data_IF_406367337791
#
_entry.id   IF_406367337791
#
_cell.length_a   1.000
_cell.length_b   1.000
_cell.length_c   1.000
_cell.angle_alpha   90.00
_cell.angle_beta   90.00
_cell.angle_gamma   90.00
#
_symmetry.space_group_name_H-M   'P 1'
#
loop_
_entity.id
_entity.type
_entity.pdbx_description
1 polymer ?
#
# COMPACT_ATOMS: atom_id res chain seq x y z
N UNK A 1 32.62 63.69 17.25
CA UNK A 1 32.99 62.53 17.54
C UNK A 1 32.80 61.63 18.77
N UNK A 2 32.43 60.81 18.68
CA UNK A 2 32.14 59.60 19.47
C UNK A 2 31.09 59.22 20.24
N UNK A 3 30.45 58.18 19.61
CA UNK A 3 29.34 57.24 20.23
C UNK A 3 29.54 56.85 21.66
N UNK A 4 28.28 56.43 22.51
CA UNK A 4 28.31 55.40 23.20
C UNK A 4 27.02 55.35 24.29
N UNK A 5 25.84 54.52 23.23
CA UNK A 5 25.66 53.19 23.80
C UNK A 5 25.63 53.05 25.52
N UNK A 6 24.48 52.97 25.89
CA UNK A 6 23.82 52.56 27.22
C UNK A 6 22.70 51.82 27.19
N UNK A 7 22.54 50.43 27.28
CA UNK A 7 21.66 49.38 27.26
C UNK A 7 19.89 49.37 28.16
N UNK A 8 18.62 50.18 27.29
CA UNK A 8 17.48 49.60 28.03
C UNK A 8 17.59 48.00 27.72
N UNK A 9 17.43 47.36 28.89
CA UNK A 9 16.81 45.53 28.88
C UNK A 9 15.72 45.50 28.87
N UNK A 10 14.85 44.88 27.99
CA UNK A 10 13.35 44.31 27.33
C UNK A 10 13.29 43.35 28.13
N UNK A 11 12.31 43.08 28.98
CA UNK A 11 11.65 41.66 29.86
C UNK A 11 11.47 40.41 29.07
N UNK A 12 11.94 40.14 29.19
CA UNK A 12 11.83 38.40 28.92
C UNK A 12 10.15 38.01 28.21
N UNK A 13 10.42 38.30 26.88
CA UNK A 13 9.03 37.72 25.74
C UNK A 13 8.66 36.55 26.35
N UNK A 14 7.36 36.01 27.10
CA UNK A 14 6.99 34.95 27.11
C UNK A 14 6.96 34.46 25.55
N UNK A 15 6.91 33.23 25.22
CA UNK A 15 6.91 33.07 23.92
C UNK A 15 7.31 31.12 23.85
N UNK A 16 7.43 30.36 24.82
CA UNK A 16 7.52 28.53 24.54
C UNK A 16 7.05 28.78 23.12
N UNK A 17 8.04 27.46 22.31
CA UNK A 17 7.37 27.45 21.32
C UNK A 17 6.14 26.65 21.33
N UNK A 18 5.21 27.76 20.85
CA UNK A 18 3.45 27.24 20.39
C UNK A 18 3.89 25.63 19.99
N UNK A 19 3.19 24.53 20.34
CA UNK A 19 3.44 23.24 19.86
C UNK A 19 2.51 23.49 19.03
N UNK A 20 3.28 23.32 17.78
CA UNK A 20 2.06 22.89 16.61
C UNK A 20 2.15 21.63 16.81
N UNK A 21 0.52 21.33 16.65
CA UNK A 21 0.19 19.95 17.04
C UNK A 21 0.55 19.37 16.42
N UNK A 22 1.32 17.96 16.62
CA UNK A 22 1.55 17.53 15.48
C UNK A 22 0.23 17.00 14.15
N UNK A 23 0.69 17.61 13.31
CA UNK A 23 -0.38 17.51 12.12
C UNK A 23 -0.55 15.69 11.98
N UNK A 24 -1.38 15.09 13.06
CA UNK A 24 -1.88 14.07 12.73
C UNK A 24 -3.14 13.49 11.46
N UNK A 25 -3.23 14.21 10.40
CA UNK A 25 -3.69 14.01 9.04
C UNK A 25 -3.67 12.03 9.27
N UNK A 26 -4.78 11.86 9.85
CA UNK A 26 -5.00 10.46 9.73
C UNK A 26 -5.51 10.16 8.37
N UNK A 27 -4.74 9.57 7.02
CA UNK A 27 -5.60 9.46 6.06
C UNK A 27 -6.16 8.85 6.08
N UNK A 28 -7.52 8.75 5.62
CA UNK A 28 -8.48 8.59 5.44
C UNK A 28 -8.87 7.59 3.89
N UNK A 29 -10.08 7.07 4.23
CA UNK A 29 -10.08 5.85 3.21
C UNK A 29 -10.65 6.93 2.00
N UNK A 30 -11.54 7.57 1.86
CA UNK A 30 -12.14 8.79 1.23
C UNK A 30 -10.64 9.89 0.56
N UNK A 31 -9.67 9.90 1.24
CA UNK A 31 -8.55 10.77 0.90
C UNK A 31 -7.94 9.55 -0.28
N UNK A 32 -7.71 8.25 -0.18
CA UNK A 32 -7.44 7.55 -0.73
C UNK A 32 -8.00 7.16 -2.46
N UNK A 33 -9.49 7.26 -1.97
CA UNK A 33 -10.29 7.25 -3.23
C UNK A 33 -10.00 9.07 -3.91
N UNK A 34 -10.02 9.60 -3.22
CA UNK A 34 -9.82 10.88 -3.84
C UNK A 34 -8.44 10.82 -4.78
N UNK A 35 -7.11 10.95 -4.47
CA UNK A 35 -6.37 10.49 -4.88
C UNK A 35 -6.20 9.40 -6.07
N UNK A 36 -6.47 8.10 -5.88
CA UNK A 36 -6.78 6.94 -7.22
C UNK A 36 -7.51 7.70 -8.33
N UNK A 37 -8.82 8.34 -7.97
CA UNK A 37 -9.61 8.78 -8.98
C UNK A 37 -8.73 9.95 -9.82
N UNK A 38 -7.70 10.68 -9.56
CA UNK A 38 -7.40 11.37 -10.29
C UNK A 38 -6.90 11.06 -11.54
N UNK A 39 -7.50 11.63 -12.47
CA UNK A 39 -6.97 11.28 -13.71
C UNK A 39 -5.28 11.53 -14.52
N UNK A 40 -4.61 11.98 -13.60
CA UNK A 40 -3.24 12.01 -13.79
C UNK A 40 -2.64 10.91 -13.13
N UNK A 41 -1.89 10.41 -14.17
CA UNK A 41 -1.24 8.76 -13.79
C UNK A 41 0.40 8.93 -12.78
N UNK A 42 0.74 9.82 -12.76
CA UNK A 42 1.78 10.46 -11.97
C UNK A 42 1.16 10.55 -10.83
N UNK A 43 -0.02 11.50 -10.61
CA UNK A 43 -0.16 11.25 -8.89
C UNK A 43 -0.56 10.13 -8.78
N UNK A 44 -1.50 9.05 -9.52
CA UNK A 44 -1.79 7.96 -8.85
C UNK A 44 -0.88 6.83 -8.60
N UNK A 45 0.54 7.16 -9.52
CA UNK A 45 1.47 6.01 -9.54
C UNK A 45 2.30 6.44 -8.37
N UNK A 46 2.18 8.14 -8.00
CA UNK A 46 3.23 8.63 -6.67
C UNK A 46 2.21 7.38 -5.44
N UNK A 47 0.88 8.06 -5.78
CA UNK A 47 0.11 7.50 -4.92
C UNK A 47 0.07 5.60 -4.12
N UNK A 48 0.38 5.58 -5.29
CA UNK A 48 0.63 3.76 -5.14
C UNK A 48 2.04 3.54 -4.67
N UNK A 49 3.01 4.27 -4.58
CA UNK A 49 3.95 4.05 -4.39
C UNK A 49 4.23 4.09 -2.62
N UNK A 50 3.63 5.53 -2.43
CA UNK A 50 3.09 6.09 -1.23
C UNK A 50 2.15 4.44 -0.25
N UNK A 51 1.46 4.24 -1.17
CA UNK A 51 0.81 2.88 -0.17
C UNK A 51 2.00 1.79 0.05
N UNK A 52 2.12 1.34 -1.12
CA UNK A 52 3.84 0.69 -0.62
C UNK A 52 4.67 0.72 0.52
N UNK A 53 4.59 1.72 0.59
CA UNK A 53 5.76 2.59 1.16
C UNK A 53 5.11 2.44 2.90
N UNK A 54 3.88 2.84 3.14
CA UNK A 54 2.73 2.43 3.86
C UNK A 54 2.57 1.40 4.34
N UNK A 55 2.58 0.11 3.48
CA UNK A 55 1.90 -1.23 3.46
C UNK A 55 3.32 -2.15 4.11
N UNK A 56 4.76 -1.47 4.75
CA UNK A 56 5.47 -2.17 5.23
C UNK A 56 5.64 -1.56 6.44
N UNK A 57 5.34 -0.27 6.93
CA UNK A 57 5.52 0.25 8.15
C UNK A 57 3.99 0.25 9.16
N UNK A 58 2.79 0.23 7.81
CA UNK A 58 1.39 0.22 8.87
C UNK A 58 0.52 -0.54 9.01
N UNK A 59 0.13 -0.55 10.26
CA UNK A 59 -1.03 -1.99 11.10
C UNK A 59 -1.89 -2.37 9.44
N UNK A 60 -1.79 -3.67 9.54
CA UNK A 60 -2.60 -4.28 8.42
C UNK A 60 -3.78 -4.29 8.66
N UNK A 61 -4.84 -4.02 10.20
CA UNK A 61 -5.95 -3.18 9.95
C UNK A 61 -6.36 -2.12 9.65
N UNK A 62 -5.37 -1.26 9.53
CA UNK A 62 -5.96 0.08 9.06
C UNK A 62 -5.83 -0.13 7.06
N UNK A 63 -4.92 -1.08 6.37
CA UNK A 63 -4.76 -1.38 5.20
C UNK A 63 -5.77 -2.16 4.53
N UNK A 64 -6.07 -3.11 5.40
CA UNK A 64 -7.66 -4.07 4.91
C UNK A 64 -8.92 -3.11 4.22
N UNK A 65 -9.17 -2.33 5.17
CA UNK A 65 -10.56 -1.19 4.77
C UNK A 65 -10.32 -0.60 2.86
N UNK A 66 -8.91 -0.43 3.18
CA UNK A 66 -8.83 0.29 1.52
C UNK A 66 -8.54 -1.11 0.22
N UNK A 67 -8.40 -1.84 0.77
CA UNK A 67 -8.54 -2.92 -0.28
C UNK A 67 -9.51 -2.71 -1.48
N UNK A 68 -10.52 -2.95 -1.19
CA UNK A 68 -11.87 -2.84 -2.04
C UNK A 68 -11.56 -1.51 -3.13
N UNK A 69 -11.31 -0.34 -2.25
CA UNK A 69 -11.51 0.72 -3.51
C UNK A 69 -9.91 0.70 -4.65
N UNK A 70 -8.95 0.20 -3.62
CA UNK A 70 -7.80 0.14 -4.07
C UNK A 70 -7.72 -0.74 -5.41
N UNK A 71 -8.68 -2.12 -5.32
CA UNK A 71 -9.07 -3.21 -6.03
C UNK A 71 -9.88 -2.51 -7.40
N UNK A 72 -10.90 -1.74 -7.16
CA UNK A 72 -11.64 -1.30 -7.94
C UNK A 72 -10.87 -0.08 -9.47
N UNK A 73 -9.88 0.18 -8.96
CA UNK A 73 -9.04 1.87 -8.92
C UNK A 73 -8.21 0.92 -9.89
N UNK A 74 -7.55 -0.01 -9.20
CA UNK A 74 -6.25 -0.69 -10.17
C UNK A 74 -6.16 -1.87 -10.97
N UNK A 75 -7.14 -2.77 -10.49
CA UNK A 75 -7.47 -4.05 -10.99
C UNK A 75 -7.05 -4.27 -12.80
N UNK A 76 -7.66 -3.41 -13.00
CA UNK A 76 -7.91 -2.78 -14.88
C UNK A 76 -7.55 -1.94 -14.93
N UNK A 77 -6.22 -1.00 -14.15
CA UNK A 77 -5.60 0.09 -15.08
C UNK A 77 -4.88 0.21 -16.27
N UNK A 78 -5.46 1.37 -17.21
CA UNK A 78 -4.72 1.07 -18.14
C UNK A 78 -3.08 0.94 -18.39
N UNK A 79 -2.59 1.94 -17.65
CA UNK A 79 -0.63 2.19 -17.13
C UNK A 79 -0.41 0.96 -16.71
N UNK A 80 0.41 0.15 -17.53
CA UNK A 80 1.27 -1.14 -16.47
C UNK A 80 2.07 -1.10 -15.68
N UNK A 81 2.65 0.40 -15.29
CA UNK A 81 3.02 0.34 -13.83
C UNK A 81 2.31 0.72 -13.07
N UNK A 82 0.99 1.26 -12.89
CA UNK A 82 0.11 1.43 -11.58
C UNK A 82 -0.50 -0.16 -11.38
N UNK A 83 -0.39 -0.98 -12.50
CA UNK A 83 -0.96 -2.45 -12.03
C UNK A 83 0.26 -3.30 -11.64
N UNK A 84 1.20 -3.22 -12.21
CA UNK A 84 2.53 -3.70 -11.26
C UNK A 84 3.07 -3.32 -10.22
N UNK A 85 2.43 -2.08 -9.73
CA UNK A 85 2.46 -1.34 -8.09
C UNK A 85 1.52 -1.86 -7.36
N UNK A 86 -0.09 -1.86 -8.16
CA UNK A 86 -0.60 -2.47 -7.38
C UNK A 86 -0.95 -4.14 -6.88
N UNK A 87 -0.51 -4.81 -7.46
CA UNK A 87 0.05 -6.61 -7.27
C UNK A 87 1.21 -6.55 -6.36
N UNK A 88 2.22 -5.75 -6.87
CA UNK A 88 3.20 -5.93 -5.67
C UNK A 88 2.68 -5.10 -3.74
N UNK A 89 2.12 -4.22 -4.00
CA UNK A 89 1.19 -4.35 -2.89
C UNK A 89 0.84 -5.08 -2.46
N UNK A 90 -0.29 -5.87 -3.29
CA UNK A 90 -1.30 -6.93 -2.66
C UNK A 90 -0.23 -8.30 -2.10
N UNK A 91 1.41 -8.39 -3.01
CA UNK A 91 2.03 -9.46 -2.52
C UNK A 91 2.24 -9.27 -1.33
N UNK A 92 2.56 -7.79 -1.08
CA UNK A 92 3.64 -7.37 0.39
C UNK A 92 2.26 -7.77 1.24
N UNK A 93 1.29 -7.37 1.14
CA UNK A 93 -0.11 -7.58 2.37
C UNK A 93 -0.45 -9.07 2.79
N UNK A 94 0.05 -9.82 1.89
CA UNK A 94 0.00 -11.25 1.90
C UNK A 94 0.90 -11.76 2.64
N UNK A 95 2.17 -10.92 2.41
CA UNK A 95 3.78 -11.69 2.77
C UNK A 95 3.31 -11.56 4.64
N UNK A 96 2.70 -10.36 4.88
CA UNK A 96 2.79 -9.37 6.60
C UNK A 96 1.70 -10.22 6.77
N UNK A 97 0.39 -10.59 5.93
CA UNK A 97 -0.76 -11.59 6.87
C UNK A 97 -0.20 -12.73 7.33
N UNK A 98 0.94 -13.54 6.48
CA UNK A 98 1.55 -14.63 6.70
C UNK A 98 1.95 -14.57 8.56
N UNK A 99 2.30 -13.31 8.89
CA UNK A 99 3.72 -13.04 9.41
C UNK A 99 2.77 -13.24 10.90
N UNK A 100 3.27 -14.17 12.43
CA UNK A 100 2.79 -14.72 13.53
C UNK A 100 2.53 -13.41 14.42
N UNK A 101 0.75 -13.12 14.62
CA UNK A 101 0.06 -11.95 15.03
C UNK A 101 -0.41 -11.05 13.82
N UNK A 102 0.10 -11.11 13.03
CA UNK A 102 -0.35 -10.10 11.96
C UNK A 102 -1.99 -10.35 11.84
N UNK A 103 -2.71 -8.74 11.94
CA UNK A 103 -3.87 -8.59 11.45
C UNK A 103 -4.59 -9.61 10.14
N UNK A 104 -5.38 -9.86 10.37
CA UNK A 104 -6.25 -11.15 9.31
C UNK A 104 -7.17 -10.22 8.33
N UNK A 105 -7.11 -10.22 7.08
CA UNK A 105 -7.95 -9.48 6.24
C UNK A 105 -9.50 -10.42 6.80
N UNK A 106 -10.50 -9.67 6.45
CA UNK A 106 -11.54 -10.68 6.84
C UNK A 106 -11.91 -10.67 5.49
N UNK A 107 -13.32 -11.60 5.55
CA UNK A 107 -13.42 -12.54 4.01
C UNK A 107 -13.51 -11.84 2.74
N UNK A 108 -13.98 -11.15 2.91
CA UNK A 108 -13.91 -9.93 1.58
C UNK A 108 -12.74 -9.61 1.31
N UNK A 109 -12.35 -8.98 2.26
CA UNK A 109 -11.05 -8.65 1.55
C UNK A 109 -9.68 -9.81 1.26
N UNK A 110 -10.04 -10.86 2.11
CA UNK A 110 -9.26 -12.11 1.58
C UNK A 110 -9.76 -12.32 0.32
N UNK A 111 -11.08 -12.87 -0.42
CA UNK A 111 -11.29 -12.68 -1.47
C UNK A 111 -10.68 -11.90 -2.22
N UNK A 112 -11.30 -10.72 -1.86
CA UNK A 112 -9.67 -9.77 -3.28
C UNK A 112 -8.40 -9.96 -3.26
N UNK A 113 -8.14 -9.94 -2.11
CA UNK A 113 -6.30 -9.70 -2.33
C UNK A 113 -6.26 -11.25 -3.06
N UNK A 114 -6.90 -12.42 -2.97
CA UNK A 114 -6.61 -13.54 -3.53
C UNK A 114 -6.76 -13.34 -5.15
N UNK A 115 -8.24 -13.06 -5.64
CA UNK A 115 -8.40 -12.79 -6.87
C UNK A 115 -7.70 -11.50 -7.40
N UNK A 116 -7.31 -10.40 -6.91
CA UNK A 116 -6.09 -9.58 -7.37
C UNK A 116 -5.06 -10.30 -7.63
N UNK A 117 -4.50 -11.15 -6.73
CA UNK A 117 -2.92 -11.70 -7.33
C UNK A 117 -3.25 -12.95 -8.30
N UNK A 118 -4.64 -13.49 -8.65
CA UNK A 118 -5.03 -14.70 -9.51
C UNK A 118 -5.16 -14.00 -10.91
N UNK A 119 -5.82 -12.33 -10.81
CA UNK A 119 -6.14 -12.02 -11.98
C UNK A 119 -4.70 -10.99 -12.70
N UNK A 120 -3.49 -11.24 -11.94
CA UNK A 120 -2.26 -10.57 -12.28
C UNK A 120 -2.13 -11.55 -13.04
N UNK A 121 -1.92 -13.01 -13.17
CA UNK A 121 -1.53 -13.80 -14.20
C UNK A 121 -1.96 -14.29 -15.27
N UNK A 122 -3.27 -13.14 -15.35
CA UNK A 122 -4.05 -13.14 -16.87
C UNK A 122 -3.54 -11.29 -17.54
N UNK A 123 -2.88 -10.60 -16.51
CA UNK A 123 -2.19 -9.56 -17.13
C UNK A 123 -1.82 -9.59 -18.90
N UNK A 124 -1.91 -8.19 -19.58
CA UNK A 124 -1.69 -8.29 -20.73
C UNK A 124 -0.13 -7.97 -20.96
N UNK A 125 0.50 -7.48 -20.14
CA UNK A 125 1.94 -7.48 -19.81
C UNK A 125 2.52 -8.73 -19.37
N UNK A 126 3.34 -9.11 -20.59
CA UNK A 126 4.01 -10.16 -20.06
C UNK A 126 5.14 -10.81 -19.05
N UNK A 127 6.16 -9.04 -18.98
CA UNK A 127 7.06 -9.42 -17.51
C UNK A 127 6.07 -9.30 -16.39
N UNK A 128 4.56 -8.77 -16.41
CA UNK A 128 3.79 -8.64 -14.80
C UNK A 128 3.65 -9.99 -15.14
N UNK A 129 3.27 -10.35 -15.75
CA UNK A 129 2.50 -12.25 -15.92
C UNK A 129 3.65 -12.96 -15.12
N UNK A 130 4.86 -13.40 -15.81
CA UNK A 130 5.95 -13.83 -15.49
C UNK A 130 6.35 -13.60 -14.51
N UNK A 131 6.46 -12.25 -13.59
CA UNK A 131 6.68 -11.83 -12.38
C UNK A 131 5.36 -12.69 -11.20
N UNK A 132 4.56 -12.58 -11.78
CA UNK A 132 3.44 -13.31 -11.49
C UNK A 132 3.38 -14.83 -11.01
N UNK A 133 3.62 -15.24 -11.97
CA UNK A 133 4.19 -16.61 -12.02
C UNK A 133 5.24 -16.72 -10.77
N UNK A 134 6.38 -16.23 -10.90
CA UNK A 134 7.32 -16.58 -10.06
C UNK A 134 6.71 -16.59 -8.46
N UNK A 135 5.72 -15.66 -8.15
CA UNK A 135 5.23 -15.18 -7.09
C UNK A 135 4.82 -16.67 -7.11
N UNK A 136 3.62 -16.89 -7.68
CA UNK A 136 3.12 -18.21 -6.82
C UNK A 136 3.70 -19.65 -7.03
N UNK A 137 5.00 -19.45 -7.90
CA UNK A 137 5.47 -20.64 -8.05
C UNK A 137 6.35 -20.96 -6.90
N UNK A 138 6.78 -19.69 -6.27
CA UNK A 138 7.56 -19.62 -5.13
C UNK A 138 6.56 -20.24 -3.72
N UNK A 139 5.49 -20.25 -3.74
CA UNK A 139 4.43 -20.35 -2.76
C UNK A 139 3.93 -22.01 -2.75
N UNK A 140 4.32 -23.04 -3.77
CA UNK A 140 3.90 -23.88 -4.40
C UNK A 140 4.56 -24.84 -3.69
N UNK A 141 3.93 -26.08 -3.10
CA UNK A 141 4.49 -27.38 -3.10
C UNK A 141 5.51 -27.89 -3.80
N UNK A 142 6.75 -28.31 -3.18
CA UNK A 142 7.90 -28.77 -4.31
C UNK A 142 7.36 -30.68 -4.88
N UNK A 143 6.75 -31.22 -4.18
CA UNK A 143 5.63 -32.56 -4.79
C UNK A 143 5.60 -32.01 -5.79
N UNK A 144 4.86 -32.49 -6.99
CA UNK A 144 4.13 -32.65 -7.77
C UNK A 144 2.61 -33.21 -7.55
N UNK A 145 2.76 -33.90 -6.63
CA UNK A 145 1.24 -34.59 -6.81
C UNK A 145 0.65 -33.08 -5.62
N UNK A 146 1.22 -32.70 -4.23
CA UNK A 146 1.40 -32.03 -3.65
C UNK A 146 0.89 -30.48 -4.31
N UNK A 147 1.56 -30.16 -5.46
CA UNK A 147 1.04 -28.72 -6.13
C UNK A 147 0.52 -28.66 -6.82
N UNK A 148 -0.33 -29.54 -7.80
CA UNK A 148 -1.57 -30.23 -8.38
C UNK A 148 -2.63 -29.96 -7.61
N UNK A 149 -2.59 -30.55 -6.16
CA UNK A 149 -3.65 -30.10 -5.48
C UNK A 149 -3.56 -28.43 -4.77
N UNK A 150 -2.82 -28.21 -4.51
CA UNK A 150 -2.67 -27.02 -4.28
C UNK A 150 -3.10 -25.50 -5.02
N UNK A 151 -2.76 -26.20 -6.85
CA UNK A 151 -3.32 -25.30 -8.06
C UNK A 151 -4.87 -25.18 -8.22
N UNK A 152 -5.62 -26.52 -7.51
CA UNK A 152 -6.87 -26.66 -7.94
C UNK A 152 -7.53 -25.87 -6.30
N UNK A 153 -7.19 -26.13 -5.21
CA UNK A 153 -7.51 -25.60 -4.19
C UNK A 153 -7.40 -23.70 -4.26
N UNK A 154 -5.85 -23.58 -4.88
CA UNK A 154 -5.94 -21.75 -5.31
C UNK A 154 -6.86 -21.30 -6.67
N UNK A 155 -7.24 -22.22 -7.70
CA UNK A 155 -8.14 -21.85 -8.33
C UNK A 155 -9.53 -21.95 -7.83
N UNK A 156 -9.97 -22.49 -7.09
CA UNK A 156 -11.54 -23.44 -7.27
C UNK A 156 -12.24 -22.86 -5.82
N UNK A 157 -11.25 -22.34 -5.08
CA UNK A 157 -12.12 -22.20 -3.63
C UNK A 157 -12.28 -20.62 -3.53
#
# INVERSE_FOLDING_TARGET
>A
ERSGAGQEEPAPLRGGPEGVPPVTTSVTKEVWEGLLSQQQPEVQHASLRLLLELAQHHPLDKLWPLLPALDAALARHRAVDCRALYHELLIRLRERAAEPGAAVPDAASETLLRSGLLVGLCDPDETRREAMLGYWHGQLPRSMAARLVACFETLYA
#
